data_IF_027605132214
#
_entry.id   IF_027605132214
#
_cell.length_a   1.000
_cell.length_b   1.000
_cell.length_c   1.000
_cell.angle_alpha   90.00
_cell.angle_beta   90.00
_cell.angle_gamma   90.00
#
_symmetry.space_group_name_H-M   'P 1'
#
loop_
_entity.id
_entity.type
_entity.pdbx_description
1 polymer ?
#
# COMPACT_ATOMS: atom_id res chain seq x y z
N UNK A 1 11.57 -7.09 -7.06
CA UNK A 1 12.11 -7.39 -6.44
C UNK A 1 11.63 -6.64 -4.96
N UNK A 2 10.85 -7.55 -3.96
CA UNK A 2 10.82 -6.52 -2.25
C UNK A 2 12.08 -5.91 -1.83
N UNK A 3 11.17 -4.10 -1.43
CA UNK A 3 11.75 -3.68 -0.58
C UNK A 3 12.44 -4.33 0.36
N UNK A 4 13.22 -3.55 1.47
CA UNK A 4 13.69 -3.88 2.70
C UNK A 4 12.56 -3.81 3.79
N UNK A 5 11.77 -3.00 3.44
CA UNK A 5 10.61 -2.68 4.42
C UNK A 5 9.46 -2.46 3.76
N UNK A 6 8.17 -2.97 4.57
CA UNK A 6 6.79 -2.60 4.11
C UNK A 6 6.46 -1.87 5.30
N UNK A 7 4.74 -1.48 4.85
CA UNK A 7 3.94 -0.63 5.89
C UNK A 7 2.84 -1.69 5.77
N UNK A 8 2.79 -2.05 7.03
CA UNK A 8 1.31 -3.34 7.96
C UNK A 8 0.34 -2.04 9.28
N UNK A 9 -0.70 -2.18 8.91
CA UNK A 9 -1.66 -1.39 9.64
C UNK A 9 -1.24 -0.08 9.41
N UNK A 10 -0.34 1.01 9.16
CA UNK A 10 0.43 1.84 9.70
C UNK A 10 1.69 1.77 10.06
N UNK A 11 2.47 0.68 10.56
CA UNK A 11 3.32 -0.01 11.09
C UNK A 11 4.29 -0.05 9.99
N UNK A 12 5.50 0.37 9.82
CA UNK A 12 6.75 0.08 9.17
C UNK A 12 7.89 -1.29 9.66
N UNK A 13 7.40 -2.30 8.85
CA UNK A 13 8.27 -3.28 9.54
C UNK A 13 9.46 -3.79 9.03
N UNK A 14 10.40 -4.78 8.94
CA UNK A 14 11.09 -5.22 7.71
C UNK A 14 10.25 -6.57 7.28
N UNK A 15 10.81 -6.39 5.73
CA UNK A 15 9.62 -7.27 4.51
C UNK A 15 10.12 -8.48 5.35
N UNK A 16 10.93 -9.02 5.34
CA UNK A 16 11.70 -10.59 5.98
C UNK A 16 10.35 -11.08 6.98
N UNK A 17 9.83 -10.12 7.89
CA UNK A 17 9.11 -10.20 8.71
C UNK A 17 7.56 -10.18 8.38
N UNK A 18 6.83 -10.01 7.24
CA UNK A 18 5.86 -9.95 6.72
C UNK A 18 5.41 -11.18 6.46
N UNK A 19 4.18 -11.80 7.23
CA UNK A 19 3.81 -13.16 7.19
C UNK A 19 2.47 -12.58 7.51
N UNK A 20 1.07 -13.25 6.16
CA UNK A 20 -0.20 -13.25 5.81
C UNK A 20 -0.72 -14.97 6.66
N UNK A 21 -2.02 -14.52 6.98
CA UNK A 21 -2.56 -16.05 7.74
C UNK A 21 -3.43 -16.71 6.35
N UNK A 22 -2.99 -18.00 6.46
CA UNK A 22 -3.59 -18.68 4.92
C UNK A 22 -4.84 -18.76 4.86
N UNK A 23 -5.64 -18.21 5.68
CA UNK A 23 -7.23 -18.22 5.85
C UNK A 23 -7.37 -16.91 5.70
N UNK A 24 -6.32 -15.91 5.09
CA UNK A 24 -6.83 -14.10 4.57
C UNK A 24 -7.87 -14.06 3.26
N UNK A 25 -8.68 -13.37 3.58
CA UNK A 25 -9.83 -13.81 2.43
C UNK A 25 -9.38 -13.01 1.20
N UNK A 26 -8.53 -11.68 1.63
CA UNK A 26 -7.50 -11.67 -0.05
C UNK A 26 -7.10 -12.13 -0.66
N UNK A 27 -6.18 -13.17 0.48
CA UNK A 27 -5.31 -14.41 -0.63
C UNK A 27 -6.13 -15.96 -0.63
N UNK A 28 -7.20 -15.89 -0.31
CA UNK A 28 -7.83 -16.95 -0.69
C UNK A 28 -9.36 -16.74 -1.63
N UNK A 29 -9.85 -15.89 -1.38
CA UNK A 29 -11.08 -15.25 -2.24
C UNK A 29 -10.60 -13.95 -3.07
N UNK A 30 -9.39 -13.67 -3.02
CA UNK A 30 -9.48 -12.63 -3.82
C UNK A 30 -10.15 -10.79 -3.45
N UNK A 31 -10.76 -11.14 -1.94
CA UNK A 31 -11.35 -9.85 -1.47
C UNK A 31 -10.51 -8.47 -0.92
N UNK A 32 -10.41 -7.65 -1.64
CA UNK A 32 -10.09 -6.44 -1.37
C UNK A 32 -9.32 -5.65 -2.72
N UNK A 33 -8.73 -4.31 -2.61
CA UNK A 33 -8.42 -3.56 -3.41
C UNK A 33 -6.87 -3.49 -3.43
N UNK A 34 -6.56 -2.69 -4.84
CA UNK A 34 -5.33 -2.80 -4.81
C UNK A 34 -4.44 -1.91 -5.63
N UNK A 35 -3.35 -1.09 -5.46
CA UNK A 35 -3.32 0.11 -6.74
C UNK A 35 -1.74 -0.13 -6.23
N UNK A 36 -1.14 0.27 -7.45
CA UNK A 36 0.25 0.60 -8.08
C UNK A 36 0.85 1.64 -8.69
N UNK A 37 1.73 2.46 -7.79
CA UNK A 37 1.73 3.42 -7.79
C UNK A 37 3.86 3.61 -8.57
N UNK A 38 4.22 4.54 -9.33
CA UNK A 38 5.63 4.87 -9.74
C UNK A 38 6.30 5.37 -8.53
N UNK A 39 7.87 5.21 -8.30
CA UNK A 39 8.51 5.88 -7.66
C UNK A 39 9.78 6.15 -8.98
N UNK A 40 10.06 7.53 -9.75
CA UNK A 40 11.60 7.31 -10.43
C UNK A 40 11.95 8.55 -10.04
N UNK A 41 13.39 8.54 -9.86
CA UNK A 41 14.42 8.95 -9.15
C UNK A 41 14.22 9.76 -8.16
N UNK A 42 13.81 8.60 -7.03
CA UNK A 42 12.82 8.61 -5.68
C UNK A 42 11.71 9.77 -5.58
N UNK A 43 10.88 10.63 -6.48
CA UNK A 43 10.01 11.16 -6.55
C UNK A 43 8.82 9.86 -6.72
N UNK A 44 7.67 10.09 -5.57
CA UNK A 44 6.35 9.24 -5.69
C UNK A 44 5.35 10.05 -6.82
N UNK A 45 4.95 8.94 -7.59
CA UNK A 45 3.70 10.26 -8.42
C UNK A 45 2.55 9.67 -7.86
N UNK A 46 1.76 11.03 -7.65
CA UNK A 46 -0.12 11.02 -8.13
C UNK A 46 -0.22 10.40 -6.21
N UNK A 47 0.36 10.57 -5.35
CA UNK A 47 -0.03 9.78 -4.81
C UNK A 47 -1.52 9.69 -4.10
N UNK A 48 -2.38 10.86 -3.95
CA UNK A 48 -3.68 11.32 -3.48
C UNK A 48 -4.36 11.15 -4.57
N UNK A 49 -4.39 11.08 -5.98
CA UNK A 49 -5.19 10.53 -6.46
C UNK A 49 -4.91 8.47 -7.03
N UNK A 50 -3.84 7.98 -6.32
CA UNK A 50 -4.30 6.27 -5.80
C UNK A 50 -5.10 6.60 -4.67
N UNK A 51 -4.83 7.22 -3.65
CA UNK A 51 -5.31 7.43 -2.66
C UNK A 51 -6.90 7.00 -2.65
N UNK A 52 -7.47 7.85 -3.41
CA UNK A 52 -8.57 8.65 -3.48
C UNK A 52 -9.53 7.18 -4.27
N UNK A 53 -8.39 6.92 -5.52
CA UNK A 53 -9.38 5.59 -6.20
C UNK A 53 -9.34 4.38 -5.17
N UNK A 54 -8.15 4.29 -4.34
CA UNK A 54 -8.16 3.07 -3.27
C UNK A 54 -9.66 2.87 -2.74
N UNK A 55 -10.22 4.41 -1.62
CA UNK A 55 -11.02 4.67 -1.07
C UNK A 55 -11.91 4.32 -1.44
N UNK A 56 -12.64 4.94 -3.20
CA UNK A 56 -13.62 4.75 -3.72
C UNK A 56 -13.80 3.44 -4.30
N UNK A 57 -12.89 2.28 -4.73
CA UNK A 57 -13.01 0.50 -4.78
C UNK A 57 -13.36 0.27 -4.00
N UNK A 58 -12.52 0.36 -2.91
CA UNK A 58 -13.33 -0.11 -1.08
C UNK A 58 -14.86 -0.04 -0.90
N UNK A 59 -15.06 1.41 -1.15
CA UNK A 59 -16.51 1.60 -1.26
C UNK A 59 -17.40 1.07 -2.30
N UNK A 60 -17.22 1.24 -3.39
CA UNK A 60 -18.08 0.03 -4.52
C UNK A 60 -18.13 -1.71 -4.14
N UNK A 61 -17.16 -1.85 -3.21
CA UNK A 61 -17.58 -3.17 -3.62
C UNK A 61 -17.75 -3.55 -2.29
N UNK A 62 -17.89 -2.55 -1.36
CA UNK A 62 -18.71 -2.55 0.40
C UNK A 62 -18.02 -2.95 1.32
N UNK A 63 -16.60 -3.09 1.04
CA UNK A 63 -15.45 -3.58 2.14
C UNK A 63 -15.25 -2.41 3.25
N UNK A 64 -15.77 -2.27 4.27
CA UNK A 64 -15.96 -1.26 5.91
C UNK A 64 -14.19 -1.31 6.01
N UNK A 65 -13.39 -0.07 5.84
CA UNK A 65 -12.72 0.74 6.32
C UNK A 65 -12.48 1.73 7.25
N UNK A 66 -11.33 2.01 8.18
CA UNK A 66 -10.30 2.90 8.63
C UNK A 66 -10.13 3.93 8.34
N UNK A 67 -10.04 3.56 6.80
CA UNK A 67 -8.34 4.88 5.90
C UNK A 67 -9.64 6.05 6.33
N UNK A 68 -8.04 6.95 6.79
CA UNK A 68 -8.35 8.50 7.14
C UNK A 68 -7.98 8.92 5.63
N UNK A 69 -8.51 10.02 5.41
CA UNK A 69 -7.80 10.91 4.17
C UNK A 69 -6.51 11.19 4.14
N UNK A 70 -5.58 11.26 3.67
CA UNK A 70 -4.01 11.28 3.97
C UNK A 70 -3.10 10.39 4.25
N UNK A 71 -3.78 9.66 5.03
CA UNK A 71 -2.92 8.51 5.82
C UNK A 71 -2.64 7.66 4.80
N UNK A 72 -2.72 7.39 3.33
CA UNK A 72 -2.09 6.28 3.06
C UNK A 72 -1.26 7.03 1.95
N UNK A 73 -1.27 8.42 1.46
CA UNK A 73 0.03 9.04 0.90
C UNK A 73 0.89 9.47 1.78
N UNK A 74 0.77 9.56 3.32
CA UNK A 74 1.55 10.05 4.45
C UNK A 74 2.66 8.87 4.27
N UNK A 75 1.94 7.43 4.47
CA UNK A 75 2.21 6.23 5.11
C UNK A 75 3.71 5.73 3.54
N UNK A 76 3.06 6.15 2.31
CA UNK A 76 3.85 5.98 1.27
C UNK A 76 4.97 6.48 1.43
N UNK A 77 5.32 7.58 1.77
CA UNK A 77 6.24 9.03 1.73
C UNK A 77 7.12 8.23 2.52
N UNK A 78 6.57 7.78 3.76
CA UNK A 78 7.64 6.97 4.54
C UNK A 78 8.12 5.59 4.29
N UNK A 79 7.00 4.90 3.51
CA UNK A 79 7.94 3.91 2.96
C UNK A 79 9.00 3.97 1.79
N UNK A 80 8.49 5.21 0.68
CA UNK A 80 9.81 5.17 0.05
C UNK A 80 11.24 6.03 0.39
N UNK A 81 11.12 6.69 1.65
CA UNK A 81 12.18 7.31 2.28
C UNK A 81 12.88 5.99 3.48
N UNK A 82 11.86 5.01 3.68
CA UNK A 82 12.77 3.59 4.54
C UNK A 82 13.48 2.78 3.46
N UNK A 83 13.05 2.41 2.14
CA UNK A 83 13.31 2.01 1.46
C UNK A 83 14.31 2.30 0.52
N UNK A 84 14.61 3.92 0.15
CA UNK A 84 15.23 4.63 -0.84
C UNK A 84 16.03 3.81 -2.25
N UNK A 85 14.87 4.03 -2.46
CA UNK A 85 14.91 2.80 -4.22
C UNK A 85 14.83 4.04 -5.06
N UNK A 86 15.17 4.54 -5.85
CA UNK A 86 15.26 5.44 -6.84
C UNK A 86 14.00 5.27 -7.74
N UNK A 87 14.60 3.95 -8.26
CA UNK A 87 13.49 3.22 -9.85
C UNK A 87 12.58 2.19 -8.96
N UNK A 88 10.92 2.14 -8.85
CA UNK A 88 10.69 1.35 -8.27
C UNK A 88 9.18 1.29 -8.43
N UNK A 89 8.03 -0.09 -7.92
CA UNK A 89 6.65 0.51 -8.39
C UNK A 89 5.80 -0.33 -6.82
N UNK A 90 5.50 0.63 -6.19
CA UNK A 90 4.87 0.55 -5.21
C UNK A 90 3.52 -0.39 -4.87
N UNK A 91 3.26 -1.22 -4.16
CA UNK A 91 1.55 -1.59 -4.13
C UNK A 91 1.39 -1.49 -2.76
N UNK A 92 0.01 -0.96 -2.88
CA UNK A 92 -0.63 -1.49 -1.73
C UNK A 92 -2.06 -2.39 -2.14
N UNK A 93 -2.25 -3.33 -0.63
CA UNK A 93 -3.62 -3.84 -0.66
C UNK A 93 -4.21 -3.29 0.24
N UNK A 94 -5.47 -3.40 0.12
CA UNK A 94 -6.35 -3.44 1.48
C UNK A 94 -7.71 -4.25 1.34
#
# INVERSE_FOLDING_TARGET
MLGAFIIRNGELIPAAEAFFPLDDLALTHGLGCYETLKVRGGLLYFPEFHEERLIQSLEMIGIAHSIVSGSIMAALGRLVEANRLPECNLKIIA
#
